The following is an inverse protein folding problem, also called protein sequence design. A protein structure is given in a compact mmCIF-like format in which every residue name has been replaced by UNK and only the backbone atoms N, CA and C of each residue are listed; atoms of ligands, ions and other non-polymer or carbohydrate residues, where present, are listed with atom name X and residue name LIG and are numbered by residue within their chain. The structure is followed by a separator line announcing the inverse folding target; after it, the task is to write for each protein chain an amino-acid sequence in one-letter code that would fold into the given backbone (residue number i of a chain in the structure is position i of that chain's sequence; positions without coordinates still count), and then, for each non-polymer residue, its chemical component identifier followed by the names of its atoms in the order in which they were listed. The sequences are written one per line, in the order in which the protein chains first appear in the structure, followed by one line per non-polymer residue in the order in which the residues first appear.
data_IF_418915945813
#
_entry.id   IF_418915945813
#
_cell.length_a   1.000
_cell.length_b   1.000
_cell.length_c   1.000
_cell.angle_alpha   90.00
_cell.angle_beta   90.00
_cell.angle_gamma   90.00
#
_symmetry.space_group_name_H-M   'P 1'
#
loop_
_entity.id
_entity.type
_entity.pdbx_description
1 polymer ?
#
# COMPACT_ATOMS: atom_id res chain seq x y z
N UNK A 1 21.59 -19.36 17.04
CA UNK A 1 20.32 -19.92 18.51
C UNK A 1 19.58 -18.86 18.65
N UNK A 2 20.28 -17.25 19.42
CA UNK A 2 19.35 -16.17 19.69
C UNK A 2 18.76 -15.78 18.60
N UNK A 3 18.11 -15.47 17.15
CA UNK A 3 17.37 -15.52 16.61
C UNK A 3 16.07 -15.61 16.62
N UNK A 4 16.01 -16.97 16.87
CA UNK A 4 14.89 -18.60 16.95
C UNK A 4 14.17 -18.12 18.65
N UNK A 5 15.19 -17.84 19.32
CA UNK A 5 13.95 -17.47 21.02
C UNK A 5 13.84 -16.06 20.60
N UNK A 6 14.21 -14.89 20.24
CA UNK A 6 13.92 -13.77 19.63
C UNK A 6 12.76 -13.19 18.84
N UNK A 7 12.37 -14.66 18.39
CA UNK A 7 11.24 -15.25 17.25
C UNK A 7 9.91 -15.62 17.84
N UNK A 8 10.24 -16.39 19.03
CA UNK A 8 9.74 -17.01 19.74
C UNK A 8 8.87 -16.04 20.79
N UNK A 9 9.55 -15.41 20.88
CA UNK A 9 9.05 -14.24 22.40
C UNK A 9 8.55 -12.99 21.45
N UNK A 10 8.54 -12.91 20.69
CA UNK A 10 7.61 -12.12 19.74
C UNK A 10 6.20 -12.50 19.68
N UNK A 11 6.26 -13.94 19.41
CA UNK A 11 5.45 -15.10 18.67
C UNK A 11 3.97 -14.35 20.37
N UNK A 12 4.81 -15.28 21.21
CA UNK A 12 4.22 -15.33 22.71
C UNK A 12 4.00 -13.77 23.19
N UNK A 13 4.66 -12.81 23.30
CA UNK A 13 4.17 -11.56 23.71
C UNK A 13 3.84 -10.43 23.05
N UNK A 14 3.96 -10.33 21.89
CA UNK A 14 3.67 -9.43 21.01
C UNK A 14 2.37 -9.62 20.30
N UNK A 15 1.50 -8.86 20.85
CA UNK A 15 0.25 -8.87 19.48
C UNK A 15 0.41 -8.41 18.21
N UNK A 16 0.11 -9.02 17.50
CA UNK A 16 0.19 -8.49 15.84
C UNK A 16 -1.36 -7.52 15.31
N UNK A 17 -1.43 -6.96 15.34
CA UNK A 17 -2.75 -5.83 14.62
C UNK A 17 -2.21 -5.41 13.16
N UNK A 18 -2.00 -6.62 12.39
CA UNK A 18 -1.89 -7.00 10.91
C UNK A 18 -3.12 -5.69 10.86
N UNK A 19 -2.65 -5.14 9.37
CA UNK A 19 -3.41 -4.67 8.60
C UNK A 19 -2.70 -3.94 7.24
N UNK A 20 -3.83 -3.99 5.78
CA UNK A 20 -3.17 -3.18 4.85
C UNK A 20 -2.91 -2.02 4.87
N UNK A 21 -2.08 -1.55 4.60
CA UNK A 21 -1.95 0.35 4.69
C UNK A 21 -3.17 0.88 3.69
N UNK A 22 -3.89 0.04 2.87
CA UNK A 22 -5.13 0.91 2.50
C UNK A 22 -6.11 -0.05 2.28
N UNK A 23 -7.14 0.70 2.19
CA UNK A 23 -8.58 0.28 1.35
C UNK A 23 -7.88 -0.07 0.13
N UNK A 24 -9.16 -1.67 -0.03
CA UNK A 24 -8.93 -1.35 -1.91
C UNK A 24 -10.37 -0.40 -2.67
N UNK A 25 -11.15 0.08 -2.19
CA UNK A 25 -12.13 1.16 -2.39
C UNK A 25 -11.38 2.57 -2.98
N UNK A 26 -10.09 2.48 -1.98
CA UNK A 26 -9.47 4.09 -2.71
C UNK A 26 -9.31 3.73 -3.95
N UNK A 27 -9.06 5.22 -4.68
CA UNK A 27 -8.68 5.50 -5.83
C UNK A 27 -7.43 4.89 -6.55
N UNK A 28 -6.99 4.61 -7.80
CA UNK A 28 -6.00 4.12 -7.89
C UNK A 28 -5.01 5.28 -7.07
N UNK A 29 -5.13 6.58 -7.90
CA UNK A 29 -3.91 7.41 -7.25
C UNK A 29 -3.92 6.88 -5.73
N UNK A 30 -4.91 7.24 -5.06
CA UNK A 30 -4.28 7.08 -3.95
C UNK A 30 -3.81 6.23 -2.77
N UNK A 31 -4.04 4.99 -3.79
CA UNK A 31 -3.43 3.60 -3.34
C UNK A 31 -1.74 4.15 -3.61
N UNK A 32 -2.00 4.57 -4.39
CA UNK A 32 0.59 4.69 -5.14
C UNK A 32 0.99 5.84 -4.34
N UNK A 33 -0.51 6.87 -3.85
CA UNK A 33 0.07 7.87 -2.53
C UNK A 33 0.09 7.53 -1.36
N UNK A 34 -0.49 6.67 -1.21
CA UNK A 34 -0.49 5.87 0.31
C UNK A 34 1.16 4.88 0.31
N UNK A 35 1.23 4.25 -0.82
CA UNK A 35 2.25 3.27 -0.52
C UNK A 35 3.81 4.27 -0.72
N UNK A 36 4.05 5.35 -1.70
CA UNK A 36 4.83 6.33 -1.39
C UNK A 36 5.35 7.12 -0.13
N UNK A 37 3.88 7.34 0.62
CA UNK A 37 4.15 8.35 1.58
C UNK A 37 4.14 7.83 2.96
N UNK A 38 3.90 6.52 3.01
CA UNK A 38 4.20 5.66 4.44
C UNK A 38 5.36 4.67 4.23
N UNK A 39 5.43 3.82 2.93
CA UNK A 39 6.65 3.54 2.81
C UNK A 39 7.74 3.69 2.13
N UNK A 40 7.52 4.61 1.33
CA UNK A 40 9.02 5.36 0.78
C UNK A 40 9.46 6.64 1.14
N UNK A 41 8.44 6.92 2.12
CA UNK A 41 8.69 8.34 3.23
C UNK A 41 9.10 9.75 2.05
N UNK A 42 8.24 9.58 0.63
CA UNK A 42 7.89 10.46 -0.23
C UNK A 42 6.75 11.54 0.30
N UNK A 43 6.96 12.86 -0.03
CA UNK A 43 6.00 14.05 0.32
C UNK A 43 5.28 14.23 -0.85
N UNK A 44 4.86 13.60 -1.75
CA UNK A 44 3.70 13.66 -2.45
C UNK A 44 4.53 13.00 -4.49
N UNK A 45 3.04 12.51 -5.00
CA UNK A 45 3.31 11.84 -6.04
C UNK A 45 2.89 12.44 -7.38
N UNK A 46 4.08 12.94 -8.53
CA UNK A 46 3.49 13.44 -9.44
C UNK A 46 3.11 12.42 -10.59
N UNK A 47 2.13 12.90 -11.54
CA UNK A 47 1.63 12.17 -12.66
C UNK A 47 1.96 13.00 -13.84
N UNK A 48 2.47 11.84 -14.98
CA UNK A 48 2.15 12.62 -16.48
C UNK A 48 1.21 12.52 -16.76
N UNK A 49 0.76 13.44 -17.82
CA UNK A 49 -0.25 13.33 -18.82
C UNK A 49 -0.43 12.05 -19.29
N UNK A 50 -0.13 11.09 -19.62
CA UNK A 50 -0.20 9.69 -20.03
C UNK A 50 -0.53 8.61 -19.16
N UNK A 51 0.14 8.77 -17.70
CA UNK A 51 -0.08 8.43 -16.52
C UNK A 51 -1.69 8.58 -16.31
N UNK A 52 -2.22 9.98 -16.17
CA UNK A 52 -3.27 10.09 -15.48
C UNK A 52 -4.55 9.65 -16.52
N UNK A 53 -4.04 9.40 -17.64
CA UNK A 53 -4.95 9.32 -18.65
C UNK A 53 -5.15 7.82 -18.63
N UNK A 54 -4.20 6.65 -18.55
CA UNK A 54 -4.46 5.23 -18.27
C UNK A 54 -4.94 4.96 -16.80
N UNK A 55 -4.81 5.40 -16.09
CA UNK A 55 -5.32 5.47 -14.53
C UNK A 55 -6.96 5.74 -14.80
N UNK A 56 -7.13 7.00 -15.18
CA UNK A 56 -8.61 7.18 -15.48
C UNK A 56 -9.43 5.95 -16.01
N UNK A 57 -8.45 6.07 -17.81
CA UNK A 57 -9.13 4.43 -18.22
C UNK A 57 -9.25 3.37 -17.23
N UNK A 58 -8.13 2.73 -16.55
CA UNK A 58 -8.63 1.81 -16.02
C UNK A 58 -9.69 1.98 -15.00
N UNK A 59 -9.93 2.76 -14.30
CA UNK A 59 -10.70 2.70 -13.16
C UNK A 59 -12.38 3.07 -13.97
N UNK A 60 -12.27 3.74 -15.17
CA UNK A 60 -13.58 3.28 -16.37
C UNK A 60 -13.82 1.75 -16.61
N UNK A 61 -13.12 1.23 -16.67
CA UNK A 61 -12.92 -0.14 -17.06
C UNK A 61 -13.33 -1.04 -15.99
N UNK A 62 -13.49 -0.56 -14.38
CA UNK A 62 -14.00 -1.40 -13.30
C UNK A 62 -12.25 -1.94 -12.67
N UNK A 63 -11.24 -1.74 -13.05
CA UNK A 63 -10.14 -2.53 -12.59
C UNK A 63 -9.81 -1.09 -11.54
N UNK A 64 -10.73 -0.77 -11.01
CA UNK A 64 -10.27 0.53 -9.91
C UNK A 64 -10.43 0.08 -8.04
N UNK A 65 -10.80 -1.29 -8.67
CA UNK A 65 -10.24 -1.72 -6.98
C UNK A 65 -9.44 -2.67 -6.92
N UNK A 66 -8.62 -2.97 -7.92
CA UNK A 66 -7.51 -3.70 -7.66
C UNK A 66 -6.33 -3.36 -6.77
N UNK A 67 -5.58 -4.29 -6.27
CA UNK A 67 -4.64 -3.67 -5.33
C UNK A 67 -3.33 -3.12 -6.62
N UNK A 68 -2.68 -1.92 -5.55
CA UNK A 68 -1.34 -2.00 -6.70
C UNK A 68 0.19 -2.11 -6.02
#
# INVERSE_FOLDING_TARGET
VDLAEKVLYSIENKESKYAPIYSLDLSIKDKIKTIATEIYGASDVSYTAAASKQIAKLEELGFGNIPV
#
